data_IF_043840967429
#
_entry.id   IF_043840967429
#
_cell.length_a   1.000
_cell.length_b   1.000
_cell.length_c   1.000
_cell.angle_alpha   90.00
_cell.angle_beta   90.00
_cell.angle_gamma   90.00
#
_symmetry.space_group_name_H-M   'P 1'
#
loop_
_entity.id
_entity.type
_entity.pdbx_description
1 polymer ?
#
# COMPACT_ATOMS: atom_id res chain seq x y z
N UNK A 1 8.27 11.87 8.01
CA UNK A 1 7.89 11.81 6.71
C UNK A 1 6.80 10.79 7.23
N UNK A 2 5.40 10.61 6.75
CA UNK A 2 4.77 9.67 6.95
C UNK A 2 3.91 9.89 5.77
N UNK A 3 3.78 8.50 5.55
CA UNK A 3 3.20 7.82 4.27
C UNK A 3 2.35 7.04 4.34
N UNK A 4 1.29 7.08 3.79
CA UNK A 4 -0.18 6.11 3.30
C UNK A 4 -0.48 5.74 2.06
N UNK A 5 -0.69 4.32 2.53
CA UNK A 5 -0.82 3.39 1.05
C UNK A 5 -2.35 3.03 1.12
N UNK A 6 -2.89 3.80 0.11
CA UNK A 6 -4.34 3.09 -0.05
C UNK A 6 -5.14 2.17 -1.08
N UNK A 7 -6.03 1.45 -0.60
CA UNK A 7 -6.60 0.76 -1.71
C UNK A 7 -8.01 0.91 -1.24
N UNK A 8 -8.84 0.27 -1.66
CA UNK A 8 -10.42 -0.11 -1.81
C UNK A 8 -10.65 -0.73 0.12
N UNK A 9 -10.33 -1.94 0.23
CA UNK A 9 -10.74 -2.37 0.93
C UNK A 9 -10.16 -3.06 2.70
N UNK A 10 -8.39 -2.27 2.36
CA UNK A 10 -7.41 -1.97 2.98
C UNK A 10 -7.20 -4.00 3.84
N UNK A 11 -7.74 -4.75 2.68
CA UNK A 11 -6.88 -6.27 3.42
C UNK A 11 -6.33 -6.91 1.92
N UNK A 12 -5.57 -6.02 1.40
CA UNK A 12 -4.68 -6.98 0.32
C UNK A 12 -3.57 -6.34 -0.19
N UNK A 13 -3.63 -5.46 -1.34
CA UNK A 13 -2.91 -4.51 -1.75
C UNK A 13 -2.01 -3.32 -0.66
N UNK A 14 -3.34 -3.02 -0.18
CA UNK A 14 -2.50 -1.58 0.71
C UNK A 14 -1.49 -2.21 1.75
N UNK A 15 -2.07 -3.47 2.57
CA UNK A 15 -1.11 -3.86 3.40
C UNK A 15 -0.35 -4.56 3.46
N UNK A 16 -0.63 -5.39 2.06
CA UNK A 16 1.23 -6.08 1.35
C UNK A 16 2.22 -4.97 1.43
N UNK A 17 1.44 -3.59 0.53
CA UNK A 17 2.66 -2.20 0.26
C UNK A 17 3.46 -2.09 1.30
N UNK A 18 2.89 -1.94 2.45
CA UNK A 18 2.89 -0.84 3.88
C UNK A 18 4.00 -2.00 4.32
N UNK A 19 3.79 -3.38 4.74
CA UNK A 19 4.45 -4.16 5.39
C UNK A 19 5.75 -4.42 4.11
N UNK A 20 5.70 -4.55 3.03
CA UNK A 20 6.62 -4.57 2.34
C UNK A 20 7.56 -3.29 2.56
N UNK A 21 6.91 -2.42 2.27
CA UNK A 21 7.86 -0.84 2.11
C UNK A 21 8.53 -1.12 3.56
N UNK A 22 8.02 -1.16 4.82
CA UNK A 22 8.59 -1.20 5.92
C UNK A 22 9.45 -1.71 6.29
N UNK A 23 9.45 -3.24 5.53
CA UNK A 23 10.75 -3.86 5.66
C UNK A 23 11.98 -3.25 4.73
N UNK A 24 11.40 -2.76 3.21
CA UNK A 24 12.31 -2.03 2.95
C UNK A 24 12.77 -0.52 3.09
N UNK A 25 12.01 0.29 4.33
CA UNK A 25 12.67 1.28 4.61
C UNK A 25 13.71 0.89 5.74
N UNK A 26 13.49 0.09 6.69
CA UNK A 26 14.41 -0.40 7.33
C UNK A 26 15.77 -1.44 7.34
N UNK A 27 15.56 -1.73 6.36
CA UNK A 27 16.72 -2.11 5.39
C UNK A 27 17.55 -1.26 4.82
N UNK A 28 16.70 0.06 4.21
CA UNK A 28 17.82 1.40 3.71
C UNK A 28 18.02 2.41 4.81
N UNK A 29 17.10 2.44 6.33
CA UNK A 29 17.42 3.15 7.36
C UNK A 29 16.86 4.61 6.52
N UNK A 30 15.50 4.73 5.73
CA UNK A 30 14.62 5.64 5.50
C UNK A 30 14.15 6.10 6.84
N UNK A 31 13.80 7.15 6.98
CA UNK A 31 13.15 8.41 8.07
C UNK A 31 11.51 7.56 7.47
N UNK A 32 10.85 7.32 7.88
CA UNK A 32 9.03 7.11 7.17
C UNK A 32 8.59 6.29 8.44
N UNK A 33 7.09 6.82 8.69
CA UNK A 33 6.10 6.31 9.37
C UNK A 33 5.26 5.52 8.34
N UNK A 34 4.93 4.52 8.51
CA UNK A 34 4.16 3.68 7.22
C UNK A 34 2.71 3.31 7.72
N UNK A 35 1.86 3.60 7.05
CA UNK A 35 0.41 2.97 7.81
C UNK A 35 -0.76 3.04 5.96
N UNK A 36 -1.32 2.23 6.08
CA UNK A 36 -2.17 1.44 5.33
C UNK A 36 -3.83 2.00 5.62
N UNK A 37 -4.37 2.56 4.51
CA UNK A 37 -6.14 2.60 4.49
C UNK A 37 -7.17 2.31 3.58
N UNK A 38 -8.61 2.08 3.77
CA UNK A 38 -9.04 1.64 2.41
C UNK A 38 -10.16 3.01 2.33
N UNK A 39 -10.48 3.27 0.98
CA UNK A 39 -11.75 4.12 0.92
C UNK A 39 -13.13 3.31 1.28
N UNK A 40 -13.26 2.25 0.96
CA UNK A 40 -14.30 1.77 1.55
C UNK A 40 -13.89 -0.05 2.31
N UNK A 41 -12.95 0.21 3.54
CA UNK A 41 -12.82 -0.56 4.19
C UNK A 41 -14.00 -0.67 5.69
N UNK A 42 -13.74 -1.52 5.81
CA UNK A 42 -14.83 -2.50 6.96
C UNK A 42 -13.53 -2.34 8.54
N UNK A 43 -13.24 -1.34 9.44
CA UNK A 43 -12.67 -1.11 10.19
C UNK A 43 -12.44 -2.56 11.09
N UNK A 44 -11.09 -3.25 11.52
CA UNK A 44 -10.84 -4.45 12.02
C UNK A 44 -10.35 -5.83 11.11
N UNK A 45 -11.21 -5.64 9.80
CA UNK A 45 -11.00 -6.89 8.95
C UNK A 45 -9.28 -7.34 9.18
N UNK A 46 -9.41 -8.15 8.76
CA UNK A 46 -7.91 -9.39 8.79
C UNK A 46 -7.64 -8.82 7.06
N UNK A 47 -6.19 -9.17 7.35
CA UNK A 47 -5.77 -9.13 5.65
C UNK A 47 -6.10 -10.46 5.47
N UNK A 48 -6.50 -10.64 4.12
CA UNK A 48 -6.77 -12.09 3.24
C UNK A 48 -6.05 -13.19 3.31
N UNK A 49 -6.59 -14.12 3.68
CA UNK A 49 -5.55 -15.23 3.66
C UNK A 49 -4.35 -15.61 2.42
N UNK A 50 -4.87 -15.20 1.95
CA UNK A 50 -3.79 -15.46 0.60
C UNK A 50 -2.67 -14.18 0.29
N UNK A 51 -3.34 -13.19 1.11
CA UNK A 51 -2.02 -12.06 1.42
C UNK A 51 -0.92 -12.62 1.88
N UNK A 52 -1.88 -13.35 3.38
CA UNK A 52 -0.89 -13.02 4.13
C UNK A 52 0.39 -14.54 4.08
N UNK A 53 -0.28 -15.08 2.93
CA UNK A 53 0.35 -16.68 2.72
C UNK A 53 1.27 -15.86 1.43
N UNK A 54 0.97 -15.20 1.08
CA UNK A 54 2.13 -14.73 -0.27
C UNK A 54 3.32 -13.79 0.35
N UNK A 55 3.07 -13.12 1.42
CA UNK A 55 3.79 -12.48 2.66
C UNK A 55 4.68 -12.69 2.78
N UNK A 56 4.59 -13.95 3.39
CA UNK A 56 5.52 -15.36 4.17
C UNK A 56 6.84 -15.14 2.91
N UNK A 57 6.79 -15.40 2.15
CA UNK A 57 7.99 -15.51 1.01
C UNK A 57 8.84 -14.73 0.78
N UNK A 58 8.12 -13.13 1.73
CA UNK A 58 9.40 -12.17 2.11
C UNK A 58 9.61 -12.34 3.24
N UNK A 59 9.51 -12.99 4.10
CA UNK A 59 9.69 -12.88 5.46
C UNK A 59 8.93 -11.60 6.32
N UNK A 60 7.39 -11.71 5.63
CA UNK A 60 6.86 -10.17 6.31
C UNK A 60 5.21 -11.13 6.86
N UNK A 61 5.08 -10.89 7.97
CA UNK A 61 3.93 -11.07 9.13
C UNK A 61 2.80 -9.95 8.47
N UNK A 62 1.89 -10.58 7.89
CA UNK A 62 0.72 -10.01 7.83
C UNK A 62 -0.69 -10.58 8.92
N UNK A 63 -0.23 -11.21 10.02
CA UNK A 63 -1.50 -11.83 10.83
C UNK A 63 -2.09 -10.78 11.80
N UNK A 64 -0.91 -9.53 11.97
CA UNK A 64 -1.30 -8.81 12.88
C UNK A 64 -2.12 -7.76 12.21
N UNK A 65 -2.45 -7.31 10.87
CA UNK A 65 -3.15 -6.51 10.15
C UNK A 65 -4.40 -6.39 10.47
N UNK A 66 -4.90 -5.15 10.83
CA UNK A 66 -6.44 -4.50 10.90
C UNK A 66 -6.58 -3.51 9.62
N UNK A 67 -7.92 -3.87 9.35
CA UNK A 67 -8.55 -2.98 8.46
C UNK A 67 -8.56 -1.30 8.64
N UNK A 68 -8.24 -0.14 8.08
CA UNK A 68 -9.29 0.94 8.53
C UNK A 68 -9.27 1.77 7.57
N UNK A 69 -10.55 2.45 7.80
CA UNK A 69 -10.84 3.63 6.69
C UNK A 69 -10.29 4.85 6.86
N UNK A 70 -9.73 5.32 5.60
CA UNK A 70 -9.53 6.62 5.53
C UNK A 70 -10.54 7.60 6.13
N UNK A 71 -9.81 8.37 7.02
CA UNK A 71 -10.14 9.77 7.87
C UNK A 71 -9.63 11.06 7.86
N UNK A 72 -9.98 11.66 8.41
CA UNK A 72 -9.45 13.47 7.63
C UNK A 72 -8.18 13.37 8.67
N UNK A 73 -7.88 12.68 9.89
CA UNK A 73 -6.80 12.76 10.68
C UNK A 73 -5.59 11.85 9.83
N UNK A 74 -6.25 11.00 9.20
CA UNK A 74 -4.72 9.86 8.44
C UNK A 74 -4.72 10.79 7.14
N UNK A 75 -5.81 11.19 6.71
CA UNK A 75 -5.18 12.28 5.78
C UNK A 75 -3.86 13.15 5.76
N UNK A 76 -4.88 14.57 6.79
CA UNK A 76 -3.63 15.43 7.23
C UNK A 76 -2.26 15.12 7.51
N UNK A 77 -2.49 14.32 8.18
CA UNK A 77 -1.09 13.95 9.20
C UNK A 77 0.04 12.85 8.20
N UNK A 78 -0.53 12.80 7.07
CA UNK A 78 0.45 12.26 6.04
C UNK A 78 0.85 13.11 5.17
N UNK A 79 2.45 12.89 4.55
CA UNK A 79 3.07 13.84 3.91
C UNK A 79 3.09 13.35 2.45
N UNK A 80 2.68 12.20 2.40
CA UNK A 80 2.99 11.51 1.15
C UNK A 80 1.96 10.02 0.92
N UNK A 81 0.76 10.27 0.18
CA UNK A 81 -0.03 9.37 -0.12
C UNK A 81 -0.18 8.33 -1.40
N UNK A 82 0.16 7.02 -1.21
CA UNK A 82 0.29 6.52 -2.71
C UNK A 82 -0.86 5.64 -2.85
N UNK A 83 -1.53 5.67 -4.05
CA UNK A 83 -2.42 4.79 -4.29
C UNK A 83 -2.40 3.88 -5.20
N UNK A 84 -3.17 2.80 -5.11
CA UNK A 84 -3.22 1.38 -5.57
C UNK A 84 -3.58 1.34 -7.10
N UNK A 85 -4.28 2.70 -7.82
CA UNK A 85 -4.84 2.56 -8.81
C UNK A 85 -5.29 4.07 -8.69
N UNK A 86 -5.34 4.63 -10.12
CA UNK A 86 -6.24 5.92 -10.88
C UNK A 86 -7.20 6.56 -10.15
N UNK A 87 -8.31 5.39 -10.33
CA UNK A 87 -9.31 5.86 -9.76
C UNK A 87 -9.19 5.62 -7.87
N UNK A 88 -8.32 5.53 -6.97
CA UNK A 88 -8.08 5.75 -5.85
C UNK A 88 -7.51 6.60 -5.64
N UNK A 89 -6.41 7.18 -6.40
CA UNK A 89 -6.07 8.42 -6.87
C UNK A 89 -7.16 9.76 -7.20
N UNK A 90 -8.12 9.77 -7.53
CA UNK A 90 -9.23 10.61 -8.00
C UNK A 90 -9.64 10.97 -6.42
N UNK A 91 -10.57 9.87 -6.16
CA UNK A 91 -10.97 9.58 -5.13
C UNK A 91 -9.98 10.78 -3.76
N UNK A 92 -9.28 10.43 -3.62
CA UNK A 92 -8.11 11.12 -2.71
C UNK A 92 -7.89 12.64 -2.72
N UNK A 93 -7.70 12.95 -4.03
CA UNK A 93 -7.16 13.94 -4.58
C UNK A 93 -8.28 15.13 -4.23
N UNK A 94 -9.71 15.04 -4.14
CA UNK A 94 -10.88 15.63 -3.54
C UNK A 94 -10.57 16.70 -1.94
N UNK A 95 -9.49 15.29 -1.20
CA UNK A 95 -9.48 15.95 -0.04
C UNK A 95 -7.91 16.62 0.16
N UNK A 96 -6.89 15.87 -0.41
CA UNK A 96 -5.95 15.54 -0.40
C UNK A 96 -4.42 16.23 -1.46
N UNK A 97 -5.36 17.05 -2.64
CA UNK A 97 -4.40 17.37 -3.89
C UNK A 97 -3.17 17.84 -3.29
N UNK A 98 -2.16 17.80 -4.29
CA UNK A 98 -0.80 17.83 -4.17
C UNK A 98 -0.08 16.78 -3.19
N UNK A 99 -0.41 16.07 -2.99
CA UNK A 99 0.35 14.97 -2.05
C UNK A 99 -0.01 13.41 -2.33
N UNK A 100 -1.10 13.15 -3.42
CA UNK A 100 -1.29 11.68 -4.05
C UNK A 100 -0.81 12.23 -4.95
N UNK A 101 -0.25 10.70 -4.97
CA UNK A 101 0.76 9.83 -6.12
C UNK A 101 -0.39 8.51 -6.30
N UNK A 102 -0.42 7.83 -7.54
CA UNK A 102 -0.39 6.67 -7.54
C UNK A 102 1.13 6.02 -6.99
N UNK A 103 0.88 4.30 -6.50
CA UNK A 103 2.26 3.87 -6.13
C UNK A 103 2.86 3.79 -7.43
N UNK A 104 2.63 3.21 -8.81
CA UNK A 104 3.20 3.05 -10.02
C UNK A 104 3.77 4.71 -10.98
N UNK A 105 2.98 5.84 -10.45
CA UNK A 105 2.97 6.87 -10.58
C UNK A 105 4.43 7.57 -10.19
N UNK A 106 4.42 7.40 -9.09
CA UNK A 106 5.53 7.68 -8.15
C UNK A 106 6.87 6.95 -8.03
N UNK A 107 6.92 5.50 -8.66
CA UNK A 107 7.85 4.94 -9.25
C UNK A 107 8.38 5.06 -10.46
N UNK A 108 7.42 6.08 -11.23
CA UNK A 108 7.86 5.76 -12.45
C UNK A 108 7.75 4.87 -13.83
N UNK A 109 6.74 3.84 -13.68
CA UNK A 109 6.21 2.81 -13.73
C UNK A 109 4.49 3.27 -14.42
N UNK A 110 4.30 2.59 -15.55
CA UNK A 110 3.04 2.41 -16.18
C UNK A 110 2.10 1.81 -15.21
N UNK A 111 1.24 1.98 -15.42
CA UNK A 111 -0.90 0.76 -15.21
C UNK A 111 -0.80 1.16 -13.54
N UNK A 112 -1.61 0.84 -13.23
CA UNK A 112 -1.62 0.24 -11.91
C UNK A 112 -1.49 -0.55 -11.23
N UNK A 113 -2.07 -1.17 -10.01
CA UNK A 113 -1.52 -2.18 -8.90
C UNK A 113 -2.90 -3.07 -9.06
N UNK A 114 -2.64 -4.16 -10.34
CA UNK A 114 -4.48 -4.42 -10.21
C UNK A 114 -4.81 -5.64 -9.09
N UNK A 115 -5.86 -5.24 -8.92
CA UNK A 115 -6.86 -5.80 -7.52
C UNK A 115 -6.69 -7.85 -7.20
N UNK A 116 -6.37 -8.41 -6.43
CA UNK A 116 -6.05 -9.92 -6.86
C UNK A 116 -7.07 -10.36 -5.70
N UNK A 117 -8.08 -9.63 -5.48
CA UNK A 117 -9.48 -9.89 -4.61
C UNK A 117 -9.86 -11.33 -5.38
N UNK A 118 -10.38 -12.13 -4.82
CA UNK A 118 -10.87 -13.11 -5.36
C UNK A 118 -10.26 -14.17 -5.67
N UNK A 119 -8.98 -13.91 -6.31
CA UNK A 119 -8.14 -14.76 -7.26
C UNK A 119 -7.10 -15.99 -6.28
N UNK A 120 -6.40 -16.87 -6.77
CA UNK A 120 -5.32 -17.57 -6.43
C UNK A 120 -4.25 -16.91 -5.88
N UNK A 121 -3.68 -17.86 -4.94
CA UNK A 121 -1.94 -17.22 -4.21
C UNK A 121 -1.35 -16.81 -5.26
N UNK A 122 -1.45 -17.63 -6.50
CA UNK A 122 -0.26 -17.01 -7.87
C UNK A 122 -0.82 -15.66 -8.10
N UNK A 123 -2.00 -15.10 -7.92
CA UNK A 123 -2.34 -13.73 -8.46
C UNK A 123 -1.66 -12.76 -7.11
N UNK A 124 -1.76 -13.39 -6.31
CA UNK A 124 -1.39 -12.52 -4.77
C UNK A 124 0.28 -12.36 -4.82
N UNK A 125 0.82 -13.48 -5.06
CA UNK A 125 2.27 -13.54 -5.88
C UNK A 125 2.52 -12.61 -6.47
N UNK A 126 2.26 -12.54 -7.98
CA UNK A 126 2.40 -11.62 -8.72
C UNK A 126 2.22 -10.41 -8.89
N UNK A 127 1.17 -9.87 -7.76
CA UNK A 127 0.92 -8.86 -7.07
C UNK A 127 1.66 -8.50 -6.07
N UNK A 128 1.87 -9.31 -5.39
CA UNK A 128 3.28 -8.70 -4.26
C UNK A 128 4.96 -8.85 -5.36
N UNK A 129 4.68 -9.00 -6.53
CA UNK A 129 6.10 -8.96 -6.68
C UNK A 129 5.91 -7.62 -7.87
N UNK A 130 5.07 -7.28 -8.16
CA UNK A 130 4.86 -5.79 -8.50
C UNK A 130 4.82 -4.86 -7.47
N UNK A 131 4.24 -4.79 -6.38
CA UNK A 131 4.24 -3.90 -5.55
C UNK A 131 6.00 -3.93 -5.16
N UNK A 132 6.75 -4.97 -4.92
CA UNK A 132 8.29 -5.48 -4.55
C UNK A 132 9.16 -4.36 -5.80
N UNK A 133 8.62 -4.32 -6.66
CA UNK A 133 9.05 -3.44 -7.55
C UNK A 133 8.98 -2.03 -7.96
N UNK A 134 7.78 -1.76 -7.72
CA UNK A 134 7.41 -0.45 -7.18
C UNK A 134 8.13 -0.24 -6.22
N UNK A 135 7.91 -0.49 -5.02
CA UNK A 135 8.27 0.15 -4.08
C UNK A 135 9.84 0.06 -3.75
N UNK A 136 10.42 -0.84 -4.25
CA UNK A 136 12.15 -0.55 -4.44
C UNK A 136 12.59 1.04 -4.87
N UNK A 137 11.99 1.40 -6.33
CA UNK A 137 11.64 2.60 -7.15
C UNK A 137 11.76 3.96 -6.53
N UNK A 138 10.43 3.65 -5.32
CA UNK A 138 9.54 4.73 -4.89
C UNK A 138 11.21 4.82 -3.39
N UNK A 139 11.80 3.42 -3.29
CA UNK A 139 12.50 4.01 -1.95
C UNK A 139 13.80 4.65 -2.33
N UNK A 140 14.24 4.45 -3.72
CA UNK A 140 15.33 5.34 -4.49
C UNK A 140 15.03 7.03 -4.42
N UNK A 141 13.58 6.95 -4.87
CA UNK A 141 13.09 8.40 -5.13
C UNK A 141 13.16 8.79 -3.12
N UNK A 142 12.97 8.39 -2.85
CA UNK A 142 12.85 8.99 -1.15
C UNK A 142 14.16 8.65 -0.47
N UNK A 143 15.21 8.08 -0.66
CA UNK A 143 16.54 8.00 -0.87
C UNK A 143 17.94 8.90 -1.03
#
# INVERSE_FOLDING_TARGET
MNILFVCTGNTCRSPMAAALFNKIAMERKLDVRIESAGIFANDGDPATTEAVVAMKKYNVDLLGHHAQSINTELVEKSDLILTMTAAHKLVMEQSAAGKVFTLCEYADIDGDIPDPFGGDIAEYEECAAKLCAALEKCADRLG
#
